data_IF_088260324137
#
_entry.id   IF_088260324137
#
_cell.length_a   1.000
_cell.length_b   1.000
_cell.length_c   1.000
_cell.angle_alpha   90.00
_cell.angle_beta   90.00
_cell.angle_gamma   90.00
#
_symmetry.space_group_name_H-M   'P 1'
#
loop_
_entity.id
_entity.type
_entity.pdbx_description
1 polymer ?
#
# COMPACT_ATOMS: atom_id res chain seq x y z
N UNK A 1 2.78 7.22 15.59
CA UNK A 1 2.73 8.69 16.58
C UNK A 1 2.19 8.26 17.62
N UNK A 2 0.98 7.80 17.59
CA UNK A 2 -0.08 7.70 18.30
C UNK A 2 0.63 6.58 19.41
N UNK A 3 1.48 5.36 19.01
CA UNK A 3 1.78 4.62 20.12
C UNK A 3 3.55 4.34 19.87
N UNK A 4 4.09 4.68 20.29
CA UNK A 4 5.63 4.82 19.98
C UNK A 4 6.61 3.66 20.49
N UNK A 5 5.69 2.94 21.02
CA UNK A 5 6.20 1.28 21.26
C UNK A 5 6.01 0.37 19.89
N UNK A 6 4.99 0.60 18.93
CA UNK A 6 4.99 -0.14 17.85
C UNK A 6 5.70 0.55 16.80
N UNK A 7 6.59 -0.29 16.39
CA UNK A 7 7.40 -0.40 15.00
C UNK A 7 7.18 -1.10 14.22
N UNK A 8 7.43 -0.61 13.32
CA UNK A 8 7.50 -1.59 11.73
C UNK A 8 8.28 -1.51 10.37
N UNK A 9 8.95 -2.59 9.75
CA UNK A 9 9.74 -2.58 9.25
C UNK A 9 9.13 -3.64 7.78
N UNK A 10 9.02 -2.51 6.39
CA UNK A 10 8.78 -3.44 5.38
C UNK A 10 9.96 -4.19 4.83
N UNK A 11 10.61 -5.55 4.76
CA UNK A 11 11.22 -6.23 4.29
C UNK A 11 10.70 -6.84 2.66
N UNK A 12 12.30 -6.95 2.26
CA UNK A 12 12.07 -7.87 0.58
C UNK A 12 12.59 -7.37 0.07
N UNK A 13 13.39 -8.12 -1.14
CA UNK A 13 14.74 -7.78 -1.96
C UNK A 13 14.00 -7.72 -3.62
N UNK A 14 13.04 -8.58 -4.09
CA UNK A 14 12.97 -8.75 -5.30
C UNK A 14 11.44 -9.35 -5.65
N UNK A 15 11.06 -8.87 -6.27
CA UNK A 15 9.44 -8.93 -6.41
C UNK A 15 9.31 -10.45 -7.15
N UNK A 16 10.65 -10.95 -7.45
CA UNK A 16 10.28 -12.28 -8.13
C UNK A 16 10.63 -12.84 -6.78
N UNK A 17 10.47 -12.41 -5.58
CA UNK A 17 11.43 -13.74 -4.61
C UNK A 17 10.06 -13.41 -3.47
N UNK A 18 9.78 -14.42 -3.39
CA UNK A 18 8.88 -14.65 -1.99
C UNK A 18 9.17 -14.62 -0.43
N UNK A 19 10.18 -12.95 -0.65
CA UNK A 19 10.84 -13.32 1.01
C UNK A 19 10.40 -11.90 1.46
N UNK A 20 9.03 -11.20 1.05
CA UNK A 20 8.14 -10.23 1.63
C UNK A 20 8.03 -10.47 2.93
N UNK A 21 8.22 -9.55 4.07
CA UNK A 21 7.92 -9.57 5.29
C UNK A 21 7.45 -8.43 5.98
N UNK A 22 6.88 -8.69 7.05
CA UNK A 22 7.01 -7.42 8.23
C UNK A 22 7.29 -7.60 9.29
N UNK A 23 8.43 -7.01 9.96
CA UNK A 23 8.90 -6.48 10.92
C UNK A 23 8.23 -6.25 11.72
N UNK A 24 7.61 -6.87 12.98
CA UNK A 24 6.79 -5.71 13.90
C UNK A 24 7.39 -5.70 15.28
N UNK A 25 7.42 -4.50 15.67
CA UNK A 25 8.08 -4.61 17.32
C UNK A 25 6.93 -3.73 18.14
N UNK A 26 6.65 -4.34 19.41
CA UNK A 26 5.77 -3.62 20.29
C UNK A 26 6.53 -3.17 21.61
N UNK A 27 7.34 -3.05 21.61
CA UNK A 27 8.62 -2.62 22.73
C UNK A 27 9.51 -1.33 22.34
N UNK A 28 9.10 -0.30 21.33
CA UNK A 28 9.80 0.39 20.95
C UNK A 28 11.17 0.38 19.93
N UNK A 29 11.35 -1.26 18.98
CA UNK A 29 12.33 -1.74 18.34
C UNK A 29 13.15 -2.60 19.25
N UNK A 30 13.09 -3.12 20.30
CA UNK A 30 13.78 -3.55 20.48
C UNK A 30 14.16 -5.14 20.40
N UNK A 31 12.90 -5.71 20.09
CA UNK A 31 12.72 -6.74 19.65
C UNK A 31 11.60 -6.97 18.45
N UNK A 32 12.22 -7.64 17.54
CA UNK A 32 11.06 -7.37 15.95
C UNK A 32 10.49 -9.22 15.96
N UNK A 33 9.38 -9.14 15.85
CA UNK A 33 8.65 -10.60 15.46
C UNK A 33 8.36 -10.41 13.91
N UNK A 34 8.92 -11.75 13.43
CA UNK A 34 9.06 -11.44 11.78
C UNK A 34 7.33 -12.38 11.60
N UNK A 35 6.53 -11.53 10.18
CA UNK A 35 5.27 -11.83 9.62
C UNK A 35 5.47 -11.80 8.66
N UNK A 36 5.62 -13.34 8.16
CA UNK A 36 5.90 -13.33 6.22
C UNK A 36 4.38 -12.58 5.39
N UNK A 37 3.72 -12.42 4.52
CA UNK A 37 2.85 -11.71 3.96
C UNK A 37 2.96 -12.40 2.74
N UNK A 38 1.70 -12.17 2.07
CA UNK A 38 1.64 -13.06 0.76
C UNK A 38 1.60 -12.34 -0.71
N UNK A 39 2.28 -11.37 0.09
CA UNK A 39 3.00 -10.30 -1.64
C UNK A 39 4.54 -10.57 -1.53
N UNK A 40 5.43 -10.16 -3.08
CA UNK A 40 6.19 -9.95 -2.83
C UNK A 40 6.54 -8.53 -2.44
N UNK A 41 7.98 -8.11 -2.21
CA UNK A 41 8.47 -6.54 -1.92
C UNK A 41 9.51 -6.41 -3.23
N UNK A 42 9.73 -5.15 -3.42
CA UNK A 42 11.12 -5.08 -4.53
C UNK A 42 12.34 -4.02 -3.85
N UNK A 43 12.55 -4.15 -2.47
CA UNK A 43 13.51 -3.13 -2.40
C UNK A 43 14.96 -3.13 -2.55
N UNK A 44 15.46 -4.00 -3.14
CA UNK A 44 16.73 -4.13 -4.20
C UNK A 44 16.60 -4.26 -5.42
N UNK A 45 15.11 -3.32 -6.03
CA UNK A 45 14.66 -3.16 -7.87
C UNK A 45 14.81 -2.05 -8.05
N UNK A 46 15.33 -1.45 -9.46
CA UNK A 46 14.85 -0.98 -10.12
C UNK A 46 12.90 -0.47 -9.75
N UNK A 47 13.04 1.07 -9.38
CA UNK A 47 11.79 1.63 -9.31
C UNK A 47 11.23 1.26 -7.89
N UNK A 48 12.05 1.03 -6.97
CA UNK A 48 12.05 0.79 -5.70
C UNK A 48 11.56 1.85 -4.75
N UNK A 49 11.82 3.06 -5.32
CA UNK A 49 10.82 4.35 -5.18
C UNK A 49 9.78 4.71 -5.61
N UNK A 50 8.93 3.56 -6.09
CA UNK A 50 7.66 3.47 -6.46
C UNK A 50 6.69 2.27 -5.55
N UNK A 51 6.34 2.44 -4.68
CA UNK A 51 5.62 1.23 -4.27
C UNK A 51 5.76 1.11 -2.56
N UNK A 52 6.01 0.00 -2.19
CA UNK A 52 5.87 -0.58 -0.62
C UNK A 52 5.97 0.45 0.09
N UNK A 53 4.95 1.00 0.31
CA UNK A 53 4.20 2.20 1.25
C UNK A 53 3.38 1.54 2.81
N UNK A 54 3.59 1.53 3.44
CA UNK A 54 3.00 1.36 4.99
C UNK A 54 2.96 2.23 5.56
N UNK A 55 1.24 2.51 5.81
CA UNK A 55 0.77 3.68 6.95
C UNK A 55 -0.09 2.88 8.02
N UNK A 56 0.17 3.60 9.28
CA UNK A 56 -0.72 3.02 10.22
C UNK A 56 -1.85 4.36 10.34
N UNK A 57 -2.92 3.39 10.63
CA UNK A 57 -4.39 4.32 11.02
C UNK A 57 -3.53 5.86 12.10
N UNK A 58 -4.39 7.12 11.97
CA UNK A 58 -3.70 7.79 13.66
C UNK A 58 -4.37 8.05 13.81
N UNK A 59 -5.94 7.34 13.60
CA UNK A 59 -6.83 7.40 14.54
C UNK A 59 -7.12 5.81 15.61
N UNK A 60 -6.49 4.61 14.75
CA UNK A 60 -6.78 3.30 15.64
C UNK A 60 -5.06 2.39 14.69
N UNK A 61 -4.44 2.67 15.95
CA UNK A 61 -3.16 2.22 15.44
C UNK A 61 -3.26 -0.05 15.15
N UNK A 62 -4.18 -0.28 15.39
CA UNK A 62 -4.35 -1.43 15.01
C UNK A 62 -4.99 -1.88 13.41
N UNK A 63 -4.92 -0.55 12.77
CA UNK A 63 -4.79 -0.64 11.04
C UNK A 63 -4.02 -0.11 10.60
N UNK A 64 -3.17 -1.02 9.50
CA UNK A 64 -2.11 -0.48 8.89
C UNK A 64 -2.68 -0.79 7.13
N UNK A 65 -2.56 0.01 6.38
CA UNK A 65 -2.45 -0.32 5.18
C UNK A 65 -1.24 -0.62 4.87
N UNK A 66 -0.76 -1.10 3.59
CA UNK A 66 0.89 -1.75 2.71
C UNK A 66 0.08 -1.59 1.26
N UNK A 67 0.62 -0.56 0.55
CA UNK A 67 0.87 -0.56 -1.11
C UNK A 67 2.02 -1.19 -1.51
N UNK A 68 1.50 -1.72 -2.59
CA UNK A 68 2.68 -2.57 -2.82
C UNK A 68 2.37 -2.03 -4.45
N UNK A 69 3.54 -2.89 -4.89
CA UNK A 69 4.30 -2.65 -6.26
C UNK A 69 3.28 -3.21 -7.63
N UNK A 70 2.78 -4.76 -6.98
CA UNK A 70 2.71 -5.35 -8.00
C UNK A 70 0.49 -6.48 -7.14
N UNK A 71 0.78 -5.65 -6.07
CA UNK A 71 -0.39 -6.66 -5.75
C UNK A 71 -1.22 -5.82 -5.00
N UNK A 72 -1.68 -4.40 -5.49
CA UNK A 72 -2.01 -3.89 -4.95
C UNK A 72 -2.18 -3.45 -3.47
N UNK A 73 -3.12 -2.93 -2.78
CA UNK A 73 -3.51 -2.78 -1.29
C UNK A 73 -3.96 -3.73 -0.54
N UNK A 74 -3.06 -3.41 0.57
CA UNK A 74 -3.58 -4.63 1.65
C UNK A 74 -3.73 -3.92 3.18
N UNK A 75 -4.58 -5.06 4.16
CA UNK A 75 -4.68 -4.09 5.31
C UNK A 75 -4.46 -5.23 5.96
N UNK A 76 -4.20 -4.41 7.51
CA UNK A 76 -4.18 -5.34 8.51
C UNK A 76 -5.01 -4.56 9.79
N UNK A 77 -5.81 -5.17 10.51
CA UNK A 77 -6.44 -4.69 11.68
C UNK A 77 -5.87 -5.41 12.84
N UNK A 78 -5.02 -5.62 13.12
CA UNK A 78 -4.66 -6.27 14.13
C UNK A 78 -2.97 -6.41 14.38
N UNK A 79 -2.94 -5.11 14.09
CA UNK A 79 -1.13 -4.37 14.04
C UNK A 79 0.05 -5.43 13.95
N UNK A 80 -0.34 -5.59 12.00
CA UNK A 80 0.30 -6.11 11.45
C UNK A 80 0.82 -7.89 11.88
N UNK A 81 -0.08 -8.38 12.22
CA UNK A 81 0.04 -9.74 12.47
C UNK A 81 -0.37 -10.12 11.36
N UNK A 82 -1.46 -10.02 10.73
CA UNK A 82 -2.17 -10.33 9.48
C UNK A 82 -2.56 -9.66 8.61
N UNK A 83 -2.45 -10.02 7.22
CA UNK A 83 -2.36 -9.69 6.18
C UNK A 83 -4.02 -10.08 5.06
N UNK A 84 -4.59 -8.97 5.51
CA UNK A 84 -5.56 -9.49 4.02
C UNK A 84 -5.89 -7.98 2.46
N UNK A 85 -5.82 -8.27 1.61
CA UNK A 85 -6.01 -7.51 0.51
C UNK A 85 -6.60 -6.72 0.73
N UNK A 86 -7.14 -5.49 0.60
CA UNK A 86 -8.27 -4.71 0.28
C UNK A 86 -8.92 -4.93 -0.58
N UNK A 87 -9.94 -5.43 -0.92
CA UNK A 87 -11.23 -6.31 -2.08
C UNK A 87 -11.93 -4.77 -2.74
N UNK A 88 -11.80 -3.64 -2.22
CA UNK A 88 -12.39 -2.30 -2.72
C UNK A 88 -11.37 -1.70 -3.49
N UNK A 89 -10.26 -2.01 -3.37
CA UNK A 89 -9.15 -1.22 -4.15
C UNK A 89 -9.23 -1.90 -5.63
N UNK A 90 -9.36 -0.98 -6.11
CA UNK A 90 -9.23 -1.68 -7.97
C UNK A 90 -7.85 -2.66 -8.49
N UNK A 91 -8.05 -3.94 -8.98
CA UNK A 91 -6.90 -4.46 -9.40
C UNK A 91 -6.33 -4.14 -10.21
N UNK A 92 -4.83 -3.16 -9.85
CA UNK A 92 -3.94 -2.50 -10.90
C UNK A 92 -3.16 -3.47 -11.53
N UNK A 93 -3.33 -4.87 -10.85
CA UNK A 93 -2.46 -5.34 -11.65
C UNK A 93 -2.42 -5.95 -13.15
N UNK A 94 -3.99 -6.04 -13.43
CA UNK A 94 -4.51 -6.22 -14.77
C UNK A 94 -3.96 -5.25 -15.46
N UNK A 95 -3.84 -4.01 -15.13
CA UNK A 95 -3.56 -2.98 -16.10
C UNK A 95 -1.90 -3.14 -16.49
N UNK A 96 -1.41 -3.55 -15.63
CA UNK A 96 0.46 -3.76 -15.74
C UNK A 96 0.38 -5.18 -16.71
N UNK A 97 0.48 -4.48 -17.97
CA UNK A 97 1.19 -5.97 -18.59
C UNK A 97 2.45 -6.27 -18.12
N UNK A 98 2.24 -7.47 -17.57
CA UNK A 98 3.79 -8.63 -17.22
C UNK A 98 4.60 -8.87 -18.23
N UNK A 99 3.99 -8.50 -19.41
CA UNK A 99 5.11 -8.80 -20.76
C UNK A 99 6.37 -7.81 -20.97
N UNK A 100 5.76 -6.70 -19.74
CA UNK A 100 6.41 -5.51 -19.94
C UNK A 100 7.81 -5.41 -18.73
N UNK A 101 6.97 -6.32 -17.93
CA UNK A 101 8.81 -6.90 -16.88
C UNK A 101 10.05 -7.34 -17.58
N UNK A 102 9.89 -7.58 -19.03
CA UNK A 102 10.81 -8.79 -19.36
C UNK A 102 11.96 -7.42 -19.84
N UNK A 103 11.11 -6.23 -19.98
CA UNK A 103 11.92 -4.77 -20.85
C UNK A 103 12.33 -3.82 -19.65
N UNK A 104 12.81 -4.28 -19.06
CA UNK A 104 13.67 -3.26 -17.81
C UNK A 104 13.08 -3.18 -16.48
N UNK A 105 12.97 -3.93 -16.54
CA UNK A 105 11.91 -3.56 -14.77
C UNK A 105 10.68 -2.51 -14.68
N UNK A 106 9.71 -2.55 -13.82
CA UNK A 106 8.43 -2.39 -14.15
C UNK A 106 9.29 -0.64 -13.12
N UNK A 107 9.85 0.16 -13.73
CA UNK A 107 10.54 1.39 -13.44
C UNK A 107 9.44 1.78 -13.22
N UNK A 108 8.31 2.22 -12.75
CA UNK A 108 7.36 3.04 -12.40
C UNK A 108 5.73 3.14 -12.04
N UNK A 109 5.65 2.02 -11.92
CA UNK A 109 4.53 1.12 -11.34
C UNK A 109 4.18 0.97 -10.11
N UNK A 110 3.25 1.08 -9.19
CA UNK A 110 3.19 1.33 -7.99
C UNK A 110 2.18 2.23 -7.17
N UNK A 111 1.77 1.42 -6.03
CA UNK A 111 1.11 2.43 -4.97
C UNK A 111 2.24 3.36 -4.31
N UNK A 112 2.65 4.65 -4.52
CA UNK A 112 3.49 5.35 -4.04
C UNK A 112 2.86 6.43 -2.94
N UNK A 113 2.21 6.57 -2.60
CA UNK A 113 1.48 7.06 -1.02
C UNK A 113 0.19 7.19 -1.11
N UNK A 114 0.03 7.00 0.57
CA UNK A 114 -1.23 6.73 1.31
C UNK A 114 -1.51 7.49 2.41
N UNK A 115 -2.72 8.07 2.15
CA UNK A 115 -2.92 9.55 2.98
C UNK A 115 -3.92 9.08 3.61
N UNK A 116 -4.45 9.23 4.96
CA UNK A 116 -5.48 9.33 5.53
C UNK A 116 -5.86 10.76 6.03
N UNK A 117 -7.44 10.51 5.58
CA UNK A 117 -8.41 11.76 5.48
C UNK A 117 -8.66 11.63 7.47
N UNK A 118 -7.58 12.74 8.07
CA UNK A 118 -7.98 12.68 9.46
C UNK A 118 -9.16 13.49 9.86
N UNK A 119 -10.01 14.29 8.98
CA UNK A 119 -10.83 15.20 9.25
C UNK A 119 -12.48 14.76 9.14
N UNK A 120 -12.88 13.42 8.40
CA UNK A 120 -13.38 12.49 8.45
C UNK A 120 -13.85 11.79 9.83
N UNK A 121 -14.17 11.96 10.54
CA UNK A 121 -13.92 11.43 12.01
C UNK A 121 -15.43 11.35 12.58
N UNK A 122 -16.35 10.85 11.79
CA UNK A 122 -17.65 11.22 12.50
C UNK A 122 -17.81 9.66 13.77
N UNK A 123 -16.67 8.83 13.69
CA UNK A 123 -17.27 8.13 14.83
C UNK A 123 -15.63 7.30 15.47
N UNK A 124 -14.77 8.65 16.13
CA UNK A 124 -13.85 8.11 16.79
C UNK A 124 -12.73 6.86 16.62
N UNK A 125 -13.51 5.78 15.76
CA UNK A 125 -12.72 4.36 15.97
C UNK A 125 -11.62 4.18 14.79
N UNK A 126 -12.06 4.45 13.37
CA UNK A 126 -11.31 4.50 12.70
C UNK A 126 -11.40 5.50 11.71
N UNK A 127 -10.24 5.98 11.02
CA UNK A 127 -9.89 7.20 10.00
C UNK A 127 -11.28 6.34 8.46
N UNK A 128 -12.22 6.94 7.98
CA UNK A 128 -13.35 6.48 7.02
C UNK A 128 -12.55 6.36 5.80
N UNK A 129 -12.15 7.72 5.63
CA UNK A 129 -11.47 8.11 4.23
C UNK A 129 -10.01 7.73 4.14
N UNK A 130 -9.56 6.51 3.29
CA UNK A 130 -8.13 6.64 2.52
C UNK A 130 -8.03 7.26 1.23
N UNK A 131 -6.99 8.00 1.08
CA UNK A 131 -6.36 8.63 -0.58
C UNK A 131 -5.28 7.95 -0.70
N UNK A 132 -5.04 6.97 -2.23
CA UNK A 132 -3.80 6.19 -2.72
C UNK A 132 -3.70 6.76 -3.81
N UNK A 133 -2.38 7.03 -3.61
CA UNK A 133 -1.80 7.76 -4.76
C UNK A 133 -1.11 6.20 -5.71
N UNK A 134 -1.66 6.46 -7.09
CA UNK A 134 -1.32 4.80 -8.06
C UNK A 134 -0.29 5.74 -9.12
N UNK A 135 1.17 5.36 -8.98
CA UNK A 135 1.68 5.54 -10.50
C UNK A 135 1.76 4.67 -11.75
N UNK A 136 1.07 4.75 -12.31
CA UNK A 136 0.73 4.11 -14.48
C UNK A 136 1.59 4.30 -14.93
N UNK A 137 2.73 3.79 -15.67
CA UNK A 137 3.11 3.82 -17.09
C UNK A 137 2.28 3.52 -17.92
N UNK A 138 2.03 4.93 -18.69
CA UNK A 138 0.90 4.61 -19.92
C UNK A 138 1.93 4.71 -21.31
N UNK A 139 1.44 4.12 -22.07
CA UNK A 139 2.14 3.07 -23.35
C UNK A 139 2.08 4.32 -24.13
N UNK A 140 2.02 5.48 -24.72
CA UNK A 140 1.57 6.29 -25.53
C UNK A 140 2.29 7.43 -24.97
N UNK A 141 2.65 8.23 -24.13
CA UNK A 141 3.39 9.39 -23.97
C UNK A 141 4.49 8.66 -22.63
N UNK A 142 6.00 9.87 -22.99
CA UNK A 142 6.90 9.65 -21.50
C UNK A 142 6.67 10.24 -20.26
N UNK A 143 5.11 9.76 -19.60
CA UNK A 143 4.61 10.53 -18.71
C UNK A 143 4.00 9.55 -17.74
N UNK A 144 4.57 9.62 -16.39
CA UNK A 144 4.14 8.91 -15.58
C UNK A 144 2.78 9.71 -15.06
N UNK A 145 1.77 8.48 -15.32
CA UNK A 145 0.25 9.58 -14.93
C UNK A 145 0.07 8.87 -13.02
N UNK A 146 -0.12 9.80 -12.39
CA UNK A 146 -0.66 9.43 -10.94
C UNK A 146 -2.12 9.71 -10.84
N UNK A 147 -2.43 8.55 -10.29
CA UNK A 147 -4.12 8.72 -10.35
C UNK A 147 -4.65 8.45 -8.34
N UNK A 148 -5.05 9.57 -7.86
CA UNK A 148 -5.71 9.05 -6.93
C UNK A 148 -6.83 8.25 -6.53
N UNK A 149 -7.00 7.43 -5.74
CA UNK A 149 -7.83 6.85 -5.37
C UNK A 149 -8.45 6.58 -4.42
N UNK A 150 -9.67 7.30 -3.77
CA UNK A 150 -10.20 7.46 -2.68
C UNK A 150 -10.51 5.71 -1.83
N UNK A 151 -10.17 5.06 -1.20
CA UNK A 151 -10.96 4.07 -0.66
C UNK A 151 -11.45 3.98 0.65
N UNK A 152 -12.83 3.29 0.60
CA UNK A 152 -13.62 3.66 2.21
C UNK A 152 -12.58 2.44 2.81
N UNK A 153 -13.27 2.90 4.48
CA UNK A 153 -12.49 1.44 5.40
C UNK A 153 -13.20 0.85 5.71
N UNK A 154 -14.24 0.54 5.53
CA UNK A 154 -15.43 0.16 6.01
C UNK A 154 -15.62 -1.15 5.17
N UNK A 155 -15.45 -2.38 5.70
CA UNK A 155 -15.98 -3.72 4.86
C UNK A 155 -17.96 -3.89 4.80
N UNK A 156 -17.85 -3.29 3.72
CA UNK A 156 -19.06 -3.34 2.85
C UNK A 156 -19.57 -2.23 1.85
N UNK A 157 -18.97 -1.09 2.24
CA UNK A 157 -19.56 -0.45 1.01
C UNK A 157 -18.57 -0.49 -0.16
N UNK A 158 -19.63 -0.99 -0.97
CA UNK A 158 -19.31 -1.38 -2.95
C UNK A 158 -19.23 0.15 -3.50
N UNK A 159 -18.48 1.35 -3.53
CA UNK A 159 -18.62 2.25 -3.94
C UNK A 159 -17.39 2.93 -4.01
N UNK A 160 -16.59 2.17 -4.90
CA UNK A 160 -15.35 2.83 -5.44
C UNK A 160 -16.10 4.12 -6.57
N UNK A 161 -15.94 5.16 -6.24
CA UNK A 161 -16.07 6.33 -6.93
C UNK A 161 -14.68 6.74 -7.43
N UNK A 162 -14.70 6.16 -9.25
CA UNK A 162 -13.20 6.53 -9.78
C UNK A 162 -13.57 7.98 -10.32
N UNK A 163 -13.29 8.59 -9.87
CA UNK A 163 -13.52 10.42 -10.82
C UNK A 163 -11.96 10.15 -11.09
N UNK A 164 -11.70 10.27 -12.14
CA UNK A 164 -10.24 10.79 -12.70
C UNK A 164 -10.29 12.23 -12.55
N UNK A 165 -9.89 12.64 -11.26
CA UNK A 165 -9.05 14.06 -11.55
C UNK A 165 -8.03 14.36 -12.03
N UNK A 166 -7.82 15.03 -13.61
CA UNK A 166 -6.44 15.06 -13.95
C UNK A 166 -6.13 16.37 -13.45
N UNK A 167 -4.98 16.65 -12.36
CA UNK A 167 -4.76 17.87 -12.10
C UNK A 167 -3.43 18.10 -13.69
N UNK A 168 -3.57 19.51 -14.49
CA UNK A 168 -2.81 19.85 -15.58
C UNK A 168 -1.51 20.55 -14.86
#
# INVERSE_FOLDING_TARGET
>A
PQNPQNVYIACGTYTSSSNGAILCSYDGGRTFARVDVPFTMGGNENGRGNGERMMVDPQNVNIIYMGTRLHGLWRSTDKGRSWVRAASFPDVSEKFNLADRAAWGNRGSGIVCIAYDVQDTKDERDTRNIYVAVSLRVRKICSLATTMVKVGSRLGDSQCSTAPRIWS
#
